data_IF_116342857952
#
_entry.id   IF_116342857952
#
_cell.length_a   1.000
_cell.length_b   1.000
_cell.length_c   1.000
_cell.angle_alpha   90.00
_cell.angle_beta   90.00
_cell.angle_gamma   90.00
#
_symmetry.space_group_name_H-M   'P 1'
#
loop_
_entity.id
_entity.type
_entity.pdbx_description
1 polymer ?
#
# COMPACT_ATOMS: atom_id res chain seq x y z
N UNK A 1 19.34 -5.39 -17.62
CA UNK A 1 18.98 -5.17 -16.54
C UNK A 1 18.39 -6.75 -15.92
N UNK A 2 19.57 -7.29 -14.82
CA UNK A 2 19.78 -8.26 -14.10
C UNK A 2 18.07 -9.19 -14.02
N UNK A 3 17.71 -9.84 -14.52
CA UNK A 3 16.29 -10.17 -14.39
C UNK A 3 15.83 -10.69 -12.78
N UNK A 4 16.70 -11.09 -12.20
CA UNK A 4 16.81 -11.20 -10.43
C UNK A 4 16.75 -10.10 -9.76
N UNK A 5 17.19 -8.97 -9.89
CA UNK A 5 17.22 -7.31 -9.60
C UNK A 5 15.85 -7.02 -9.19
N UNK A 6 15.03 -6.97 -10.74
CA UNK A 6 13.67 -6.69 -10.92
C UNK A 6 12.59 -7.55 -10.00
N UNK A 7 12.89 -8.75 -10.03
CA UNK A 7 12.11 -9.72 -8.84
C UNK A 7 12.50 -9.20 -7.48
N UNK A 8 13.53 -9.14 -7.19
CA UNK A 8 13.76 -8.57 -5.85
C UNK A 8 13.16 -7.19 -5.20
N UNK A 9 13.07 -6.01 -6.01
CA UNK A 9 12.99 -5.10 -5.93
C UNK A 9 11.52 -4.62 -6.07
N UNK A 10 10.43 -5.49 -6.48
CA UNK A 10 9.34 -6.11 -6.88
C UNK A 10 8.76 -6.50 -5.48
N UNK A 11 9.13 -7.48 -5.05
CA UNK A 11 9.43 -8.28 -4.07
C UNK A 11 9.01 -7.38 -2.96
N UNK A 12 10.19 -6.85 -2.61
CA UNK A 12 10.50 -5.33 -1.45
C UNK A 12 9.81 -4.35 -1.71
N UNK A 13 9.13 -3.96 -2.91
CA UNK A 13 8.17 -2.87 -2.86
C UNK A 13 6.47 -3.59 -2.44
N UNK A 14 6.23 -4.80 -2.74
CA UNK A 14 4.96 -5.17 -2.35
C UNK A 14 5.12 -5.18 -1.01
N UNK A 15 6.34 -5.91 0.04
CA UNK A 15 6.22 -5.79 1.38
C UNK A 15 6.21 -4.95 2.43
N UNK A 16 6.70 -4.10 1.60
CA UNK A 16 7.02 -2.45 2.02
C UNK A 16 5.31 -1.51 2.12
N UNK A 17 5.17 -1.60 0.95
CA UNK A 17 3.49 -1.43 0.83
C UNK A 17 2.21 -1.94 1.49
N UNK A 18 2.95 -3.48 1.89
CA UNK A 18 1.71 -3.87 2.28
C UNK A 18 2.09 -3.79 4.35
N UNK A 19 3.13 -3.68 4.82
CA UNK A 19 3.42 -3.16 5.70
C UNK A 19 2.69 -1.42 5.99
N UNK A 20 2.66 -0.84 4.74
CA UNK A 20 2.12 0.51 5.32
C UNK A 20 0.57 0.64 5.07
N UNK A 21 0.10 -0.80 4.68
CA UNK A 21 -1.14 -0.70 4.14
C UNK A 21 -2.10 -1.34 5.48
N UNK A 22 -1.33 -2.52 6.29
CA UNK A 22 -1.87 -2.54 7.49
C UNK A 22 -1.06 -1.38 9.43
N UNK A 23 -0.41 -0.65 9.04
CA UNK A 23 -0.39 0.81 9.44
C UNK A 23 -1.46 1.66 9.22
N UNK A 24 -1.77 1.96 8.21
CA UNK A 24 -3.04 2.50 7.79
C UNK A 24 -4.09 1.73 8.31
N UNK A 25 -4.70 0.48 8.10
CA UNK A 25 -5.44 -0.01 8.86
C UNK A 25 -5.91 0.19 10.20
N UNK A 26 -4.93 0.15 10.86
CA UNK A 26 -4.60 0.18 12.11
C UNK A 26 -4.42 1.62 12.81
N UNK A 27 -4.43 2.55 11.99
CA UNK A 27 -4.72 4.02 11.88
C UNK A 27 -5.84 4.44 11.71
N UNK A 28 -6.65 3.95 11.05
CA UNK A 28 -8.02 4.08 10.78
C UNK A 28 -8.69 3.50 11.72
N UNK A 29 -8.52 2.23 12.88
CA UNK A 29 -9.55 1.31 13.73
C UNK A 29 -9.20 2.57 14.83
N UNK A 30 -7.63 2.89 15.35
CA UNK A 30 -6.93 3.77 15.99
C UNK A 30 -8.41 5.37 16.14
N UNK A 31 -8.74 5.73 14.92
CA UNK A 31 -9.48 7.17 14.49
C UNK A 31 -10.94 7.38 14.99
N UNK A 32 -11.29 5.91 14.66
CA UNK A 32 -12.37 5.39 15.36
C UNK A 32 -12.79 5.14 16.85
N UNK A 33 -11.71 5.31 17.62
CA UNK A 33 -11.90 5.21 18.80
C UNK A 33 -11.55 6.76 19.44
N UNK A 34 -11.34 7.63 19.14
CA UNK A 34 -11.44 9.09 18.88
C UNK A 34 -12.68 9.75 19.75
N UNK A 35 -12.79 9.83 21.04
CA UNK A 35 -13.75 10.69 21.11
C UNK A 35 -14.08 12.30 20.53
N UNK A 36 -13.26 12.52 20.38
CA UNK A 36 -13.14 14.03 19.62
C UNK A 36 -13.33 14.07 18.60
N UNK A 37 -14.44 15.00 18.07
CA UNK A 37 -14.27 14.73 16.46
C UNK A 37 -13.43 15.60 15.64
N UNK A 38 -12.54 16.43 16.15
CA UNK A 38 -11.61 17.08 15.21
C UNK A 38 -10.31 16.11 15.08
N UNK A 39 -9.50 15.64 15.82
CA UNK A 39 -8.71 14.50 16.11
C UNK A 39 -9.06 13.19 15.03
N UNK A 40 -10.74 12.66 15.37
CA UNK A 40 -11.32 11.90 14.17
C UNK A 40 -10.80 12.11 12.97
N UNK A 41 -11.53 13.13 12.71
CA UNK A 41 -11.43 13.50 10.94
C UNK A 41 -9.67 13.61 10.58
N UNK A 42 -8.93 14.09 11.57
CA UNK A 42 -7.49 14.20 11.03
C UNK A 42 -6.95 12.81 11.10
N UNK A 43 -7.39 11.96 11.87
CA UNK A 43 -7.10 10.59 11.95
C UNK A 43 -7.49 9.80 10.93
N UNK A 44 -8.92 9.69 10.67
CA UNK A 44 -9.33 9.09 9.04
C UNK A 44 -8.97 9.73 8.37
N UNK A 45 -8.80 11.21 7.88
CA UNK A 45 -8.02 11.42 6.61
C UNK A 45 -6.56 10.70 6.36
N UNK A 46 -6.31 11.13 7.16
CA UNK A 46 -4.43 10.31 7.31
C UNK A 46 -4.48 9.06 7.27
N UNK A 47 -5.46 8.13 8.18
CA UNK A 47 -5.06 6.66 7.38
C UNK A 47 -6.02 6.25 6.07
N UNK A 48 -6.28 6.85 5.33
CA UNK A 48 -7.21 7.02 4.47
C UNK A 48 -6.10 7.02 2.97
N UNK A 49 -5.10 8.38 3.39
CA UNK A 49 -4.53 8.58 2.21
C UNK A 49 -3.21 7.62 2.45
N UNK A 50 -2.70 7.55 4.00
CA UNK A 50 -2.26 5.48 3.74
C UNK A 50 -1.63 4.63 3.23
N UNK A 51 -3.59 4.79 3.46
CA UNK A 51 -4.25 3.36 2.80
C UNK A 51 -4.01 3.39 0.91
N UNK A 52 -4.24 4.79 0.92
CA UNK A 52 -4.50 4.63 -1.03
C UNK A 52 -3.20 4.68 -1.58
N UNK A 53 -1.82 5.25 -0.80
CA UNK A 53 -0.60 5.00 -1.59
C UNK A 53 0.08 3.75 -1.26
N UNK A 54 -0.65 3.03 -0.27
CA UNK A 54 -0.17 1.84 0.28
C UNK A 54 -0.88 0.96 -1.29
N UNK A 55 -2.36 1.38 -1.29
CA UNK A 55 -2.77 -0.08 -2.20
C UNK A 55 -2.26 0.48 -4.34
N UNK A 56 -1.88 1.51 -4.22
CA UNK A 56 -1.31 2.20 -5.02
C UNK A 56 0.37 1.49 -5.36
N UNK A 57 0.76 1.43 -4.15
CA UNK A 57 2.11 0.77 -4.24
C UNK A 57 1.89 -0.91 -4.29
N UNK A 58 1.47 -1.30 -4.40
CA UNK A 58 1.01 -2.81 -4.38
C UNK A 58 0.39 -2.81 -5.24
N UNK A 59 -0.53 -2.07 -6.17
CA UNK A 59 -0.84 -2.28 -7.73
C UNK A 59 0.18 -2.81 -8.96
N UNK A 60 1.22 -1.51 -8.53
CA UNK A 60 2.19 -0.91 -9.31
C UNK A 60 3.38 -2.41 -9.79
N UNK A 61 3.46 -3.34 -8.60
CA UNK A 61 4.38 -4.80 -8.91
C UNK A 61 3.41 -5.35 -9.54
N UNK A 62 1.52 -5.52 -9.51
CA UNK A 62 0.67 -6.26 -9.63
C UNK A 62 0.57 -5.91 -11.18
N UNK A 63 0.36 -4.63 -11.86
CA UNK A 63 0.42 -4.36 -12.72
C UNK A 63 1.49 -5.07 -14.15
N UNK A 64 2.59 -4.64 -13.02
CA UNK A 64 3.93 -5.22 -13.57
C UNK A 64 4.11 -6.69 -14.17
N UNK A 65 3.62 -7.11 -13.27
CA UNK A 65 3.84 -9.22 -13.39
C UNK A 65 2.41 -9.31 -14.45
N UNK A 66 1.51 -8.55 -14.34
CA UNK A 66 0.46 -8.97 -15.34
C UNK A 66 0.45 -8.60 -16.78
N UNK A 67 1.53 -7.20 -16.81
CA UNK A 67 2.04 -6.86 -18.28
C UNK A 67 3.01 -8.39 -19.00
N UNK A 68 4.36 -8.79 -18.17
CA UNK A 68 4.91 -9.70 -18.11
C UNK A 68 3.95 -11.08 -18.57
N UNK A 69 2.76 -11.46 -18.08
CA UNK A 69 2.16 -12.19 -18.53
C UNK A 69 1.41 -12.20 -19.74
N UNK A 70 1.10 -11.15 -20.13
CA UNK A 70 0.59 -10.79 -21.21
C UNK A 70 1.35 -10.71 -22.71
N UNK A 71 2.66 -10.27 -22.30
CA UNK A 71 3.87 -10.25 -23.35
C UNK A 71 4.21 -11.24 -23.67
N UNK A 72 3.62 -12.58 -23.03
CA UNK A 72 4.34 -14.42 -22.93
C UNK A 72 3.01 -15.02 -23.43
N UNK A 73 2.13 -14.72 -23.96
CA UNK A 73 1.08 -15.07 -24.63
C UNK A 73 1.05 -14.46 -26.07
#
# INVERSE_FOLDING_TARGET
>A
MNSWFWWVKNAALTLVSLLFLVLGVETLIASYRLNNPLTFIMGFFSASLIILVSAVGVLYPVIQVFSLFKARK
#
